data_IF_669316089790
#
_entry.id   IF_669316089790
#
_cell.length_a   1.000
_cell.length_b   1.000
_cell.length_c   1.000
_cell.angle_alpha   90.00
_cell.angle_beta   90.00
_cell.angle_gamma   90.00
#
_symmetry.space_group_name_H-M   'P 1'
#
loop_
_entity.id
_entity.type
_entity.pdbx_description
1 polymer ?
#
# COMPACT_ATOMS: atom_id res chain seq x y z
N UNK A 1 38.92 12.68 -2.43
CA UNK A 1 38.51 11.29 -2.75
C UNK A 1 37.08 11.21 -2.82
N UNK A 2 37.22 10.47 -4.36
CA UNK A 2 35.70 9.91 -4.41
C UNK A 2 34.84 8.97 -3.82
N UNK A 3 33.80 9.80 -3.37
CA UNK A 3 32.89 8.52 -2.84
C UNK A 3 32.71 7.62 -3.28
N UNK A 4 33.42 6.08 -3.12
CA UNK A 4 32.47 4.92 -3.80
C UNK A 4 31.21 4.84 -3.04
N UNK A 5 30.29 5.14 -4.44
CA UNK A 5 28.67 4.91 -3.67
C UNK A 5 28.86 3.68 -3.70
N UNK A 6 28.21 3.05 -1.92
CA UNK A 6 27.93 1.60 -2.23
C UNK A 6 26.19 1.36 -2.60
N UNK A 7 26.28 -0.03 -2.66
CA UNK A 7 25.30 -0.68 -3.94
C UNK A 7 23.46 -0.05 -3.08
N UNK A 8 23.88 0.22 -1.80
CA UNK A 8 22.84 0.30 -0.91
C UNK A 8 22.32 1.89 -1.09
N UNK A 9 23.18 2.73 -1.28
CA UNK A 9 22.89 4.07 -1.36
C UNK A 9 22.46 4.35 -2.62
N UNK A 10 22.88 3.90 -3.75
CA UNK A 10 22.30 4.13 -5.07
C UNK A 10 20.88 2.83 -5.28
N UNK A 11 20.73 2.01 -4.95
CA UNK A 11 19.28 1.47 -5.00
C UNK A 11 17.95 2.32 -3.97
N UNK A 12 18.53 3.39 -3.31
CA UNK A 12 17.70 4.46 -2.11
C UNK A 12 17.33 5.46 -3.46
N UNK A 13 18.27 5.84 -3.88
CA UNK A 13 18.20 6.87 -5.35
C UNK A 13 17.57 6.10 -6.49
N UNK A 14 17.42 5.14 -6.64
CA UNK A 14 16.72 4.46 -7.84
C UNK A 14 14.83 4.06 -7.43
N UNK A 15 14.91 4.26 -6.19
CA UNK A 15 13.32 3.95 -5.59
C UNK A 15 12.93 5.69 -5.32
N UNK A 16 13.53 6.45 -5.03
CA UNK A 16 13.33 7.84 -5.33
C UNK A 16 12.92 8.45 -7.03
N UNK A 17 13.93 8.29 -8.01
CA UNK A 17 13.63 8.35 -8.78
C UNK A 17 12.97 7.13 -10.33
N UNK A 18 12.31 6.52 -9.77
CA UNK A 18 11.83 5.28 -10.28
C UNK A 18 11.30 6.11 -11.43
N UNK A 19 11.20 5.26 -13.19
CA UNK A 19 10.70 5.74 -14.44
C UNK A 19 9.13 5.75 -13.80
N UNK A 20 8.42 6.36 -14.90
CA UNK A 20 6.36 5.85 -14.79
C UNK A 20 6.31 4.50 -14.96
N UNK A 21 7.15 4.08 -15.70
CA UNK A 21 6.84 2.77 -16.35
C UNK A 21 6.75 1.41 -15.05
N UNK A 22 7.69 1.57 -13.91
CA UNK A 22 8.52 1.22 -13.25
C UNK A 22 7.42 1.54 -11.97
N UNK A 23 6.80 2.46 -11.54
CA UNK A 23 5.64 3.08 -10.87
C UNK A 23 4.68 2.06 -11.33
N UNK A 24 4.22 2.21 -12.47
CA UNK A 24 3.35 1.76 -12.95
C UNK A 24 2.68 0.20 -12.69
N UNK A 25 4.15 -0.45 -12.98
CA UNK A 25 4.35 -2.13 -12.59
C UNK A 25 4.40 -2.38 -11.35
N UNK A 26 4.38 -1.25 -10.61
CA UNK A 26 5.28 -1.66 -9.05
C UNK A 26 3.90 -1.41 -8.57
N UNK A 27 3.05 -0.38 -8.51
CA UNK A 27 1.65 0.07 -7.37
C UNK A 27 0.52 -0.31 -8.46
N UNK A 28 0.32 -0.61 -9.81
CA UNK A 28 -1.09 -1.60 -10.42
C UNK A 28 -0.91 -2.94 -10.31
N UNK A 29 0.29 -3.66 -10.26
CA UNK A 29 0.68 -5.05 -10.11
C UNK A 29 1.66 -5.52 -8.80
N UNK A 30 2.96 -5.44 -8.81
CA UNK A 30 3.59 -5.46 -8.27
C UNK A 30 3.59 -5.88 -6.70
N UNK A 31 2.86 -4.64 -6.33
CA UNK A 31 2.94 -4.30 -4.69
C UNK A 31 2.08 -4.95 -4.41
N UNK A 32 0.92 -5.51 -5.07
CA UNK A 32 -0.72 -6.33 -4.19
C UNK A 32 -0.16 -7.73 -5.02
N UNK A 33 0.68 -8.10 -5.62
CA UNK A 33 0.77 -9.55 -5.98
C UNK A 33 1.20 -10.07 -4.60
N UNK A 34 0.48 -11.67 -4.91
CA UNK A 34 0.50 -12.80 -3.96
C UNK A 34 1.52 -13.36 -3.32
N UNK A 35 2.68 -13.04 -4.24
CA UNK A 35 4.03 -13.62 -3.18
C UNK A 35 4.75 -11.98 -3.47
N UNK A 36 6.30 -11.86 -2.46
CA UNK A 36 6.43 -10.43 -2.29
C UNK A 36 7.40 -10.22 -3.18
N UNK A 37 7.21 -8.95 -3.90
CA UNK A 37 8.47 -8.68 -4.80
C UNK A 37 8.97 -7.11 -3.99
N UNK A 38 10.01 -7.29 -4.05
CA UNK A 38 11.16 -5.99 -3.39
C UNK A 38 11.57 -5.08 -4.63
N UNK A 39 11.52 -4.09 -4.40
CA UNK A 39 11.70 -2.56 -5.61
C UNK A 39 13.68 -2.24 -5.27
N UNK A 40 14.31 -2.65 -6.84
CA UNK A 40 15.76 -2.27 -6.32
C UNK A 40 16.67 -2.93 -5.59
N UNK A 41 17.14 -4.46 -5.84
CA UNK A 41 17.45 -4.58 -4.85
C UNK A 41 19.06 -5.46 -5.42
N UNK A 42 19.50 -5.13 -4.75
CA UNK A 42 21.32 -5.35 -4.88
C UNK A 42 21.32 -6.83 -5.00
N UNK A 43 21.78 -7.18 -5.64
CA UNK A 43 22.93 -8.37 -6.25
C UNK A 43 24.49 -8.13 -6.89
N UNK A 44 25.17 -8.44 -5.28
CA UNK A 44 26.75 -7.77 -5.96
C UNK A 44 26.94 -6.14 -6.67
N UNK A 45 27.42 -6.25 -7.63
CA UNK A 45 27.73 -5.01 -8.31
C UNK A 45 26.12 -4.50 -9.11
N UNK A 46 25.64 -5.36 -8.74
CA UNK A 46 24.23 -4.93 -9.87
C UNK A 46 22.94 -4.64 -9.43
N UNK A 47 21.86 -3.76 -9.57
CA UNK A 47 20.84 -3.67 -8.98
C UNK A 47 19.69 -4.25 -9.62
N UNK A 48 18.89 -5.06 -9.77
CA UNK A 48 17.70 -5.24 -10.23
C UNK A 48 15.97 -4.38 -10.01
N UNK A 49 15.61 -4.83 -10.78
CA UNK A 49 14.05 -3.59 -11.09
C UNK A 49 13.14 -3.74 -9.86
N UNK A 50 12.68 -5.18 -9.64
CA UNK A 50 12.14 -5.85 -8.95
C UNK A 50 12.44 -7.59 -8.33
N UNK A 51 12.26 -7.91 -7.53
CA UNK A 51 12.74 -9.75 -7.41
C UNK A 51 11.69 -10.15 -6.69
N UNK A 52 11.68 -11.06 -6.63
CA UNK A 52 10.44 -12.08 -5.72
C UNK A 52 11.61 -13.40 -5.41
N UNK A 53 11.56 -13.43 -4.20
CA UNK A 53 12.63 -14.09 -3.22
C UNK A 53 12.05 -15.96 -3.58
N UNK A 54 10.73 -16.04 -3.76
CA UNK A 54 10.12 -17.56 -3.13
C UNK A 54 10.09 -17.85 -4.63
N UNK A 55 9.74 -17.23 -5.74
CA UNK A 55 10.43 -17.68 -6.95
C UNK A 55 11.96 -17.64 -7.70
N UNK A 56 12.85 -17.39 -7.20
CA UNK A 56 14.00 -16.70 -7.30
C UNK A 56 13.54 -16.18 -9.00
N UNK A 57 12.60 -14.76 -8.96
CA UNK A 57 12.35 -14.11 -10.42
C UNK A 57 13.06 -12.76 -10.47
N UNK A 58 14.02 -11.95 -10.82
CA UNK A 58 14.23 -10.58 -11.11
C UNK A 58 13.24 -10.40 -12.22
N UNK A 59 12.88 -9.23 -12.27
CA UNK A 59 12.33 -8.31 -13.36
C UNK A 59 12.97 -7.09 -13.60
N UNK A 60 13.28 -6.88 -14.67
CA UNK A 60 14.38 -5.56 -15.09
C UNK A 60 13.15 -4.81 -16.18
N UNK A 61 12.89 -3.72 -16.01
CA UNK A 61 12.13 -3.19 -17.05
C UNK A 61 13.19 -1.92 -18.03
N UNK A 62 13.34 -2.24 -19.14
CA UNK A 62 14.30 -1.32 -20.35
C UNK A 62 13.87 0.14 -20.24
N UNK A 63 13.94 0.51 -19.23
CA UNK A 63 13.97 2.74 -19.98
C UNK A 63 15.22 2.44 -20.83
N UNK A 64 15.27 3.08 -22.03
CA UNK A 64 15.93 3.48 -22.92
C UNK A 64 17.18 4.33 -22.22
N UNK A 65 18.81 3.57 -21.81
CA UNK A 65 19.85 3.48 -21.95
C UNK A 65 20.17 4.26 -20.85
N UNK A 66 20.49 3.18 -19.76
CA UNK A 66 21.26 4.12 -18.82
C UNK A 66 22.52 2.92 -18.46
N UNK A 67 23.22 2.20 -19.71
CA UNK A 67 24.85 2.24 -18.89
C UNK A 67 25.37 2.54 -20.31
N UNK A 68 25.83 4.02 -19.87
CA UNK A 68 27.26 4.18 -20.85
C UNK A 68 28.19 3.10 -20.74
N UNK A 69 28.45 2.62 -21.87
CA UNK A 69 29.70 2.09 -21.72
C UNK A 69 30.16 0.68 -21.68
N UNK A 70 29.29 -0.39 -21.48
CA UNK A 70 29.30 -1.86 -21.62
C UNK A 70 28.98 -2.88 -22.79
N UNK A 71 29.52 -3.20 -23.23
CA UNK A 71 29.26 -3.94 -24.73
C UNK A 71 29.00 -5.39 -24.36
N UNK A 72 28.10 -6.11 -25.48
CA UNK A 72 27.47 -7.51 -25.37
C UNK A 72 28.12 -8.24 -24.00
N UNK A 73 29.19 -8.33 -24.46
CA UNK A 73 30.38 -8.84 -23.15
C UNK A 73 29.71 -8.51 -21.70
N UNK A 74 29.30 -7.82 -21.60
CA UNK A 74 29.21 -7.11 -19.97
C UNK A 74 28.13 -7.80 -19.75
N UNK A 75 26.64 -7.62 -20.24
CA UNK A 75 25.48 -8.22 -20.41
C UNK A 75 25.14 -9.81 -20.38
N UNK A 76 26.57 -10.04 -21.18
CA UNK A 76 26.36 -11.62 -20.91
C UNK A 76 27.04 -12.24 -19.56
N UNK A 77 28.11 -11.49 -18.60
CA UNK A 77 28.74 -11.52 -17.45
C UNK A 77 27.50 -11.32 -16.49
N UNK A 78 26.63 -10.31 -16.81
CA UNK A 78 25.67 -9.82 -15.69
C UNK A 78 24.47 -10.75 -15.46
N UNK A 79 24.05 -11.42 -16.73
CA UNK A 79 23.08 -12.64 -16.85
C UNK A 79 23.46 -13.89 -16.25
N UNK A 80 25.18 -13.93 -16.50
CA UNK A 80 25.67 -15.48 -15.95
C UNK A 80 25.76 -15.19 -14.90
N UNK A 81 25.96 -14.17 -14.00
CA UNK A 81 26.25 -13.58 -12.28
C UNK A 81 24.89 -13.86 -11.71
N UNK A 82 23.77 -13.85 -12.13
CA UNK A 82 22.39 -13.77 -11.48
C UNK A 82 22.18 -14.63 -11.82
N UNK A 83 22.06 -15.90 -12.77
CA UNK A 83 21.48 -17.00 -13.37
C UNK A 83 22.30 -18.19 -12.67
N UNK A 84 23.75 -18.10 -13.06
CA UNK A 84 24.33 -19.29 -12.40
C UNK A 84 24.89 -18.72 -10.85
N UNK A 85 25.10 -17.92 -10.29
CA UNK A 85 25.79 -17.47 -9.03
C UNK A 85 24.66 -17.64 -8.23
N UNK A 86 23.84 -16.34 -8.37
CA UNK A 86 22.72 -16.28 -7.44
C UNK A 86 21.56 -17.14 -7.85
N UNK A 87 21.13 -18.38 -8.70
CA UNK A 87 20.47 -19.18 -9.29
C UNK A 87 19.13 -17.97 -9.28
N UNK A 88 18.93 -17.12 -10.11
CA UNK A 88 17.44 -16.20 -9.97
C UNK A 88 17.39 -16.06 -11.83
N UNK A 89 16.57 -16.58 -12.16
CA UNK A 89 15.51 -16.00 -13.50
C UNK A 89 15.55 -14.87 -13.58
N UNK A 90 15.64 -14.24 -14.82
CA UNK A 90 15.78 -12.85 -15.69
C UNK A 90 14.58 -12.55 -15.78
N UNK A 91 13.81 -11.68 -15.91
CA UNK A 91 12.59 -11.69 -17.14
C UNK A 91 12.93 -9.78 -18.00
N UNK A 92 12.51 -9.48 -18.74
CA UNK A 92 13.17 -8.21 -19.28
C UNK A 92 12.17 -7.97 -19.91
N UNK A 93 11.11 -6.55 -20.03
CA UNK A 93 10.26 -5.93 -20.77
C UNK A 93 10.83 -4.68 -21.04
N UNK A 94 10.55 -4.55 -22.28
CA UNK A 94 10.23 -3.14 -22.62
C UNK A 94 9.40 -1.95 -21.96
N UNK A 95 9.97 -0.54 -21.63
CA UNK A 95 9.01 0.25 -21.33
C UNK A 95 7.51 0.75 -22.61
N UNK A 96 7.95 -0.02 -23.80
CA UNK A 96 6.64 0.24 -24.29
C UNK A 96 5.47 -1.22 -24.84
N UNK A 97 6.20 -2.08 -23.99
CA UNK A 97 5.60 -3.27 -24.30
C UNK A 97 4.62 -3.03 -22.58
N UNK A 98 5.00 -2.29 -21.49
CA UNK A 98 4.51 -1.89 -20.11
C UNK A 98 3.61 -0.82 -20.67
N UNK A 99 3.56 0.12 -21.81
CA UNK A 99 2.49 1.14 -21.95
C UNK A 99 1.58 0.19 -22.90
N UNK A 100 1.83 -0.31 -24.21
CA UNK A 100 1.03 -0.89 -24.84
C UNK A 100 0.42 -2.54 -24.64
N UNK A 101 0.76 -3.45 -24.19
CA UNK A 101 0.36 -4.53 -23.62
C UNK A 101 0.73 -5.14 -21.92
N UNK A 102 0.22 -4.04 -21.12
CA UNK A 102 0.56 -4.05 -19.43
C UNK A 102 -0.37 -5.23 -19.21
N UNK A 103 -1.33 -6.16 -19.53
CA UNK A 103 -1.73 -7.47 -19.03
C UNK A 103 -1.24 -8.42 -19.71
N UNK A 104 -0.44 -8.30 -20.73
CA UNK A 104 0.85 -9.37 -21.47
C UNK A 104 1.72 -9.43 -20.57
N UNK A 105 2.19 -7.96 -20.14
CA UNK A 105 3.13 -7.85 -19.02
C UNK A 105 2.80 -8.88 -17.52
N UNK A 106 1.49 -8.50 -16.91
CA UNK A 106 1.32 -8.96 -16.20
C UNK A 106 0.93 -10.90 -16.04
N UNK A 107 0.80 -11.20 -16.85
CA UNK A 107 0.23 -12.74 -17.21
C UNK A 107 1.65 -12.83 -17.61
N UNK A 108 2.30 -12.65 -18.21
CA UNK A 108 3.66 -13.30 -18.51
C UNK A 108 4.90 -13.31 -16.82
N UNK A 109 4.70 -12.56 -15.71
CA UNK A 109 4.90 -12.26 -15.27
C UNK A 109 4.53 -13.63 -14.17
N UNK A 110 3.23 -13.69 -13.76
CA UNK A 110 2.23 -14.66 -12.87
C UNK A 110 2.65 -15.79 -13.50
N UNK A 111 2.68 -16.23 -14.79
CA UNK A 111 3.31 -17.72 -15.40
C UNK A 111 4.60 -18.64 -14.87
N UNK A 112 5.56 -17.19 -14.44
CA UNK A 112 6.63 -17.01 -14.56
C UNK A 112 7.19 -17.88 -12.88
N UNK A 113 6.25 -16.98 -12.05
CA UNK A 113 5.98 -17.51 -10.94
C UNK A 113 5.72 -18.77 -10.28
N UNK A 114 4.49 -18.95 -11.33
CA UNK A 114 3.58 -19.88 -10.96
C UNK A 114 4.43 -21.23 -11.10
N UNK A 115 4.87 -21.04 -12.24
CA UNK A 115 6.02 -22.27 -12.78
C UNK A 115 7.46 -22.53 -11.60
N UNK A 116 7.61 -21.35 -10.95
CA UNK A 116 8.67 -21.15 -10.00
C UNK A 116 8.25 -22.46 -8.59
N UNK A 117 7.29 -21.95 -7.89
CA UNK A 117 6.33 -22.45 -6.90
C UNK A 117 6.14 -24.00 -6.80
N UNK A 118 6.65 -24.37 -5.83
CA UNK A 118 6.45 -25.91 -5.65
C UNK A 118 5.08 -26.04 -5.38
N UNK A 119 4.50 -26.73 -6.51
CA UNK A 119 3.08 -27.56 -6.61
C UNK A 119 2.13 -28.30 -5.38
N UNK A 120 1.54 -27.80 -4.53
CA UNK A 120 1.01 -28.41 -3.35
C UNK A 120 -0.61 -28.77 -3.88
N UNK A 121 -0.58 -29.61 -4.71
CA UNK A 121 -2.22 -30.23 -4.85
C UNK A 121 -2.98 -29.89 -5.88
N UNK A 122 -4.01 -30.55 -6.81
CA UNK A 122 -4.30 -30.61 -8.12
C UNK A 122 -4.74 -29.87 -8.44
N UNK A 123 -4.71 -29.00 -9.87
CA UNK A 123 -5.19 -27.79 -10.47
C UNK A 123 -6.63 -28.03 -10.59
N UNK A 124 -7.36 -27.25 -10.36
CA UNK A 124 -8.23 -26.99 -11.31
C UNK A 124 -8.09 -26.23 -12.13
N UNK A 125 -8.78 -26.38 -13.73
CA UNK A 125 -8.06 -25.38 -14.89
C UNK A 125 -9.10 -24.32 -14.66
N UNK A 126 -8.04 -23.51 -14.41
CA UNK A 126 -8.83 -21.83 -14.99
C UNK A 126 -9.01 -21.86 -16.54
N UNK A 127 -10.11 -22.00 -17.23
CA UNK A 127 -10.08 -21.21 -18.70
C UNK A 127 -9.52 -19.99 -18.99
N UNK A 128 -8.83 -19.82 -20.10
CA UNK A 128 -7.99 -18.82 -20.03
C UNK A 128 -9.01 -17.42 -21.05
N UNK A 129 -9.19 -16.54 -20.06
CA UNK A 129 -9.89 -15.14 -20.93
C UNK A 129 -10.87 -14.74 -19.56
N UNK A 130 -11.02 -14.32 -18.38
CA UNK A 130 -11.68 -13.26 -17.88
C UNK A 130 -10.81 -12.72 -16.82
N UNK A 131 -10.65 -11.62 -16.52
CA UNK A 131 -10.60 -10.99 -15.38
C UNK A 131 -9.34 -10.75 -14.88
N UNK A 132 -8.30 -10.49 -14.61
CA UNK A 132 -7.40 -10.11 -13.61
C UNK A 132 -7.54 -9.46 -12.44
N UNK A 133 -9.02 -9.64 -11.73
CA UNK A 133 -9.23 -8.93 -10.70
C UNK A 133 -8.99 -9.95 -9.04
N UNK A 134 -8.72 -10.90 -9.09
CA UNK A 134 -8.11 -11.62 -7.99
C UNK A 134 -6.87 -11.34 -7.08
N UNK A 135 -6.36 -10.67 -6.83
CA UNK A 135 -5.70 -11.19 -4.95
C UNK A 135 -5.64 -10.22 -4.11
N UNK A 136 -6.12 -8.93 -4.45
CA UNK A 136 -6.43 -8.49 -3.14
C UNK A 136 -7.40 -8.89 -2.61
N UNK A 137 -7.51 -8.86 -0.84
CA UNK A 137 -9.00 -8.86 -0.16
C UNK A 137 -9.55 -7.54 0.04
N UNK A 138 -10.79 -7.22 -0.57
CA UNK A 138 -11.46 -6.37 -0.09
C UNK A 138 -11.99 -6.44 1.70
N UNK A 139 -11.92 -5.73 2.20
CA UNK A 139 -12.44 -5.24 3.63
C UNK A 139 -13.02 -4.40 3.20
N UNK A 140 -14.30 -4.38 4.22
CA UNK A 140 -15.33 -3.59 4.66
C UNK A 140 -14.95 -2.81 6.00
N UNK A 141 -14.64 -1.64 6.04
CA UNK A 141 -14.17 -1.08 7.08
C UNK A 141 -15.22 0.18 7.87
N UNK A 142 -15.90 -0.03 8.83
CA UNK A 142 -16.66 1.34 8.83
C UNK A 142 -16.24 1.90 10.92
N UNK A 143 -15.99 3.43 10.68
CA UNK A 143 -15.59 3.98 11.88
C UNK A 143 -16.23 5.00 12.25
N UNK A 144 -16.42 5.34 13.60
CA UNK A 144 -17.12 6.13 14.26
C UNK A 144 -16.12 6.90 15.68
N UNK A 145 -16.13 8.09 15.89
CA UNK A 145 -15.92 8.87 16.87
C UNK A 145 -16.26 9.83 17.38
N UNK A 146 -16.50 10.18 18.97
CA UNK A 146 -17.09 10.42 20.31
C UNK A 146 -16.55 11.30 20.60
N UNK A 147 -16.40 12.42 20.90
CA UNK A 147 -16.31 12.99 22.35
C UNK A 147 -17.21 13.85 23.03
N UNK A 148 -16.93 13.51 24.55
CA UNK A 148 -17.74 14.63 25.50
C UNK A 148 -17.49 15.65 26.11
N UNK A 149 -17.30 16.92 25.21
CA UNK A 149 -16.71 17.84 25.69
C UNK A 149 -15.63 18.14 24.32
N UNK A 150 -14.82 19.34 24.16
CA UNK A 150 -13.97 19.33 22.82
C UNK A 150 -12.93 20.51 23.06
N UNK A 151 -11.90 20.01 24.07
CA UNK A 151 -11.21 19.05 24.42
C UNK A 151 -12.04 18.52 25.72
N UNK A 152 -12.25 16.60 25.73
CA UNK A 152 -12.69 15.85 26.64
C UNK A 152 -12.27 14.58 26.54
N UNK A 153 -13.16 13.51 27.23
CA UNK A 153 -13.42 12.42 27.45
C UNK A 153 -14.35 11.72 25.80
N UNK A 154 -13.17 11.23 25.20
CA UNK A 154 -13.54 10.32 23.81
C UNK A 154 -13.45 9.29 23.67
N UNK A 155 -13.98 8.46 22.42
CA UNK A 155 -13.82 7.31 22.56
C UNK A 155 -14.22 7.17 20.87
N UNK A 156 -13.74 5.91 20.36
CA UNK A 156 -13.46 5.74 18.83
C UNK A 156 -13.85 4.01 18.57
N UNK A 157 -14.64 3.47 17.71
CA UNK A 157 -15.13 2.60 17.37
C UNK A 157 -14.91 1.95 15.74
N UNK A 158 -14.40 1.10 15.41
CA UNK A 158 -14.05 0.49 14.46
C UNK A 158 -14.72 -1.10 13.88
N UNK A 159 -15.65 -1.22 12.65
CA UNK A 159 -15.84 -2.68 12.69
C UNK A 159 -14.88 -3.18 11.25
N UNK A 160 -14.70 -4.12 11.21
CA UNK A 160 -13.91 -4.70 9.95
C UNK A 160 -14.76 -5.95 9.62
N UNK A 161 -14.93 -5.95 8.12
CA UNK A 161 -15.66 -6.96 7.66
C UNK A 161 -14.99 -7.99 6.59
N UNK A 162 -14.94 -8.58 6.36
CA UNK A 162 -14.27 -9.57 5.06
C UNK A 162 -15.19 -10.78 5.30
N UNK A 163 -15.51 -10.92 4.15
CA UNK A 163 -16.74 -12.20 3.90
C UNK A 163 -17.91 -12.27 5.20
N UNK A 164 -18.01 -13.21 5.31
CA UNK A 164 -18.29 -13.47 6.80
C UNK A 164 -17.92 -13.21 7.94
N UNK A 165 -16.89 -12.99 8.18
CA UNK A 165 -15.87 -12.63 9.32
C UNK A 165 -15.75 -11.20 9.51
N UNK A 166 -16.41 -10.72 11.41
CA UNK A 166 -16.48 -9.69 11.37
C UNK A 166 -15.82 -9.52 12.81
N UNK A 167 -14.85 -8.41 13.02
CA UNK A 167 -13.92 -7.95 13.59
C UNK A 167 -14.43 -6.43 14.24
N UNK A 168 -14.79 -6.25 15.53
CA UNK A 168 -15.03 -4.90 15.99
C UNK A 168 -13.79 -4.49 17.13
N UNK A 169 -13.69 -2.92 17.06
CA UNK A 169 -12.41 -2.61 17.61
C UNK A 169 -12.98 -1.35 18.55
N UNK A 170 -12.48 -1.13 19.64
CA UNK A 170 -12.83 -0.27 19.91
C UNK A 170 -11.95 0.70 21.04
N UNK A 171 -12.35 2.04 21.68
CA UNK A 171 -10.58 2.31 22.22
C UNK A 171 -11.25 3.78 22.76
N UNK A 172 -10.61 4.40 23.69
CA UNK A 172 -11.41 6.03 24.43
C UNK A 172 -9.82 6.48 24.95
N UNK A 173 -9.97 7.83 25.40
CA UNK A 173 -9.27 8.60 26.07
C UNK A 173 -9.84 9.71 26.93
N UNK A 174 -9.24 9.68 28.21
CA UNK A 174 -10.09 10.81 29.13
C UNK A 174 -9.81 12.33 28.63
N UNK A 175 -8.78 12.70 27.44
CA UNK A 175 -8.29 13.93 26.87
C UNK A 175 -8.37 13.97 25.82
N UNK A 176 -9.37 14.23 25.14
CA UNK A 176 -8.92 14.24 23.57
C UNK A 176 -10.58 15.09 23.03
N UNK A 177 -10.29 15.04 21.51
CA UNK A 177 -11.24 16.35 20.78
C UNK A 177 -11.47 14.25 19.87
N UNK A 178 -13.08 15.23 18.88
CA UNK A 178 -13.31 14.11 18.32
C UNK A 178 -12.69 13.85 17.17
N UNK A 179 -12.33 14.82 16.30
CA UNK A 179 -11.31 14.99 14.90
C UNK A 179 -9.98 13.66 15.37
N UNK A 180 -9.57 13.75 16.50
CA UNK A 180 -8.68 12.61 17.04
C UNK A 180 -9.24 11.33 17.18
N UNK A 181 -10.58 11.12 17.87
CA UNK A 181 -10.94 9.71 17.90
C UNK A 181 -11.11 9.04 16.80
N UNK A 182 -11.99 9.81 15.86
CA UNK A 182 -12.80 9.61 14.08
C UNK A 182 -10.84 9.40 13.59
N UNK A 183 -10.06 10.40 13.74
CA UNK A 183 -8.57 9.70 12.85
C UNK A 183 -8.13 8.39 13.37
N UNK A 184 -8.30 7.91 15.15
CA UNK A 184 -7.75 7.17 15.61
C UNK A 184 -8.30 5.89 15.41
N UNK A 185 -9.90 6.10 15.31
CA UNK A 185 -10.53 4.99 14.58
C UNK A 185 -10.12 4.32 13.40
N UNK A 186 -10.23 4.93 12.46
CA UNK A 186 -9.31 4.45 11.13
C UNK A 186 -8.43 4.04 11.24
N UNK A 187 -6.92 4.62 11.17
CA UNK A 187 -5.64 4.22 11.82
C UNK A 187 -6.12 2.97 12.27
N UNK A 188 -6.58 2.92 13.68
CA UNK A 188 -6.39 0.97 14.44
C UNK A 188 -7.46 0.42 13.45
N UNK A 189 -7.92 0.62 12.97
CA UNK A 189 -8.79 -0.14 11.72
C UNK A 189 -7.74 -1.01 10.60
N UNK A 190 -7.53 0.45 9.75
CA UNK A 190 -5.88 -0.24 8.53
C UNK A 190 -4.67 -1.09 9.84
N UNK A 191 -4.34 -0.82 10.55
CA UNK A 191 -2.66 -1.12 10.98
C UNK A 191 -3.61 -2.51 11.82
N UNK A 192 -4.61 -3.40 11.66
CA UNK A 192 -5.33 -4.64 12.49
C UNK A 192 -5.02 -5.32 10.84
N UNK A 193 -4.62 -4.79 9.92
CA UNK A 193 -5.10 -5.61 8.61
C UNK A 193 -3.38 -6.11 8.53
N UNK A 194 -3.44 -7.36 8.23
CA UNK A 194 -1.75 -8.04 8.62
C UNK A 194 -1.17 -8.19 7.23
N UNK A 195 -1.92 -7.80 6.03
CA UNK A 195 -1.27 -7.73 4.34
C UNK A 195 -1.98 -6.34 3.83
N UNK A 196 -1.56 -5.94 2.85
CA UNK A 196 -1.67 -5.02 2.00
C UNK A 196 -3.72 -5.71 1.30
N UNK A 197 -4.65 -4.69 1.33
CA UNK A 197 -5.78 -4.95 1.06
C UNK A 197 -6.37 -4.00 0.46
N UNK A 198 -7.21 -4.30 -0.42
CA UNK A 198 -8.30 -3.06 -1.02
C UNK A 198 -9.04 -2.78 0.33
N UNK A 199 -9.79 -1.42 0.63
CA UNK A 199 -10.39 -0.93 1.74
C UNK A 199 -11.75 -0.64 1.13
N UNK A 200 -13.06 -0.56 1.31
CA UNK A 200 -13.88 0.19 1.70
C UNK A 200 -14.26 0.46 2.87
N UNK A 201 -13.65 1.81 3.16
CA UNK A 201 -13.78 2.81 3.78
C UNK A 201 -15.06 3.39 4.64
N UNK A 202 -15.79 3.28 5.41
CA UNK A 202 -17.08 4.10 5.41
C UNK A 202 -16.88 4.89 6.66
N UNK A 203 -17.38 6.23 6.85
CA UNK A 203 -17.15 6.93 7.76
C UNK A 203 -18.04 8.21 7.87
N UNK A 204 -18.93 8.79 8.66
CA UNK A 204 -19.30 9.58 9.13
C UNK A 204 -18.52 11.31 8.89
N UNK A 205 -17.34 11.16 9.37
CA UNK A 205 -16.21 12.63 9.18
C UNK A 205 -16.15 13.19 8.53
N UNK A 206 -16.48 13.87 8.06
CA UNK A 206 -16.06 14.74 6.61
C UNK A 206 -14.98 14.97 7.16
N UNK A 207 -14.05 15.39 8.13
CA UNK A 207 -13.40 16.03 8.14
C UNK A 207 -11.93 14.79 7.77
N UNK A 208 -11.85 13.96 8.15
CA UNK A 208 -11.65 12.55 7.52
C UNK A 208 -11.04 12.22 6.41
N UNK A 209 -12.72 12.43 5.72
CA UNK A 209 -12.94 11.74 3.96
C UNK A 209 -12.67 13.32 3.09
N UNK A 210 -13.14 14.34 3.60
CA UNK A 210 -12.80 15.67 2.94
C UNK A 210 -11.15 15.36 2.69
N UNK A 211 -9.87 15.39 4.13
CA UNK A 211 -8.62 15.26 4.11
C UNK A 211 -8.03 14.43 3.43
N UNK A 212 -8.35 13.07 3.36
CA UNK A 212 -8.26 12.39 2.18
C UNK A 212 -8.32 11.93 0.87
N UNK A 213 -9.56 12.58 0.74
CA UNK A 213 -9.91 12.32 -1.00
C UNK A 213 -9.91 13.53 -1.92
N UNK A 214 -9.56 14.84 -1.09
CA UNK A 214 -9.50 16.28 -1.66
C UNK A 214 -7.66 16.14 -1.18
N UNK A 215 -6.86 15.30 -0.84
CA UNK A 215 -5.66 15.30 -0.93
C UNK A 215 -4.75 16.67 0.05
N UNK A 216 -5.72 16.89 0.71
CA UNK A 216 -4.90 18.04 2.00
C UNK A 216 -4.41 17.60 3.03
N UNK A 217 -4.28 15.93 3.76
CA UNK A 217 -3.61 16.00 4.10
C UNK A 217 -2.17 15.59 3.82
N UNK A 218 -1.81 14.98 2.19
CA UNK A 218 -1.00 14.83 1.60
C UNK A 218 -0.14 15.86 1.29
N UNK A 219 -0.67 16.97 0.96
CA UNK A 219 -0.28 18.35 0.93
C UNK A 219 0.43 19.25 1.92
N UNK A 220 -0.33 18.68 3.11
CA UNK A 220 0.45 19.12 4.64
C UNK A 220 1.55 18.26 4.98
N UNK A 221 1.73 16.97 4.53
CA UNK A 221 2.57 16.36 4.77
C UNK A 221 3.94 17.22 3.61
N UNK A 222 3.48 17.62 2.67
CA UNK A 222 4.78 18.24 1.73
C UNK A 222 4.94 19.04 2.03
N UNK A 223 4.48 19.74 3.23
CA UNK A 223 4.08 21.24 3.47
C UNK A 223 5.15 21.41 4.91
N UNK A 224 5.47 20.23 5.75
CA UNK A 224 5.97 20.47 6.95
C UNK A 224 4.70 20.57 8.10
N UNK A 225 3.63 19.98 7.69
CA UNK A 225 2.45 19.83 8.09
C UNK A 225 1.28 21.88 8.49
N UNK A 226 2.15 22.46 7.71
CA UNK A 226 1.22 23.52 7.28
C UNK A 226 0.15 23.86 6.47
N UNK A 227 -0.69 24.70 6.23
CA UNK A 227 -1.52 24.79 5.74
C UNK A 227 -1.69 25.65 4.68
N UNK A 228 -2.23 25.89 3.37
CA UNK A 228 -2.48 27.70 2.87
C UNK A 228 -2.32 28.18 3.85
N UNK A 229 -3.10 28.76 4.85
CA UNK A 229 -3.51 29.89 5.66
C UNK A 229 -2.19 29.99 6.19
N UNK A 230 -0.91 28.93 6.11
CA UNK A 230 0.06 29.32 7.14
C UNK A 230 0.01 29.05 8.40
N UNK A 231 -1.14 28.32 8.29
CA UNK A 231 -1.46 27.76 9.74
C UNK A 231 -0.88 26.25 9.79
N UNK A 232 -0.61 26.15 11.19
CA UNK A 232 -0.75 24.40 11.13
C UNK A 232 -1.50 24.12 10.91
N UNK A 233 -1.18 22.56 10.63
CA UNK A 233 -2.39 21.46 10.14
C UNK A 233 -2.70 20.86 11.58
N UNK A 234 -3.90 20.22 11.74
CA UNK A 234 -4.53 19.90 13.10
C UNK A 234 -3.72 18.08 12.75
N UNK A 235 -3.77 17.60 14.07
CA UNK A 235 -3.06 16.27 14.15
C UNK A 235 -2.35 15.54 13.10
N UNK A 236 -1.02 16.16 13.08
CA UNK A 236 -0.24 16.27 12.16
C UNK A 236 0.58 14.50 12.42
N UNK A 237 0.74 14.35 13.72
CA UNK A 237 0.88 13.01 14.45
C UNK A 237 -0.07 11.48 13.82
N UNK A 238 -1.19 12.01 14.00
CA UNK A 238 -1.77 11.01 13.68
C UNK A 238 -1.82 11.14 11.73
N UNK A 239 -2.24 12.05 11.16
CA UNK A 239 -2.26 11.98 9.76
C UNK A 239 -0.69 11.59 8.99
N UNK A 240 0.21 11.26 9.94
CA UNK A 240 1.33 11.06 8.87
C UNK A 240 1.13 9.62 9.77
N UNK A 241 0.89 8.48 10.23
CA UNK A 241 0.42 7.70 10.66
C UNK A 241 -0.74 7.17 9.86
N UNK A 242 -1.53 7.69 9.15
CA UNK A 242 -2.51 7.12 8.63
C UNK A 242 -2.31 7.32 7.27
N UNK A 243 -1.49 8.40 6.35
CA UNK A 243 -0.91 8.61 5.40
C UNK A 243 -0.14 7.23 4.68
N UNK A 244 0.72 6.79 6.09
CA UNK A 244 1.74 6.04 5.56
C UNK A 244 0.75 4.73 5.14
N UNK A 245 -0.51 4.11 6.70
CA UNK A 245 -1.24 2.88 5.97
C UNK A 245 -1.82 3.34 4.43
N UNK A 246 -2.13 4.16 4.15
CA UNK A 246 -2.78 4.37 2.81
C UNK A 246 -1.64 4.56 1.63
N UNK A 247 -0.68 4.31 1.86
CA UNK A 247 0.46 3.94 0.92
C UNK A 247 0.89 2.52 1.16
N UNK A 248 0.13 1.76 1.86
CA UNK A 248 0.09 0.15 2.51
C UNK A 248 -1.06 -0.79 0.88
N UNK A 249 -2.14 0.12 1.61
CA UNK A 249 -3.64 -0.48 1.32
C UNK A 249 -4.17 0.48 0.08
N UNK A 250 -5.26 -0.09 -0.11
CA UNK A 250 -5.72 0.43 -1.35
C UNK A 250 -7.12 0.97 -0.62
N UNK A 251 -7.01 2.43 -0.32
CA UNK A 251 -8.43 2.83 0.35
C UNK A 251 -9.18 3.55 -0.32
N UNK A 252 -10.55 3.09 -0.58
CA UNK A 252 -11.77 3.99 -1.23
C UNK A 252 -12.56 3.89 -0.21
N UNK A 253 -13.05 5.62 -0.52
CA UNK A 253 -13.52 6.08 0.57
C UNK A 253 -14.89 6.25 0.18
N UNK A 254 -15.91 6.51 1.50
CA UNK A 254 -17.45 6.62 1.46
C UNK A 254 -18.08 7.62 2.70
N UNK A 255 -17.88 8.44 2.31
CA UNK A 255 -18.87 8.95 3.28
C UNK A 255 -20.81 8.53 3.49
N UNK A 256 -20.36 8.49 4.34
CA UNK A 256 -21.99 8.32 4.89
C UNK A 256 -22.53 9.80 6.02
N UNK A 257 -23.60 9.94 5.93
CA UNK A 257 -24.29 10.22 6.40
C UNK A 257 -24.46 10.41 8.17
N UNK A 258 -24.01 10.79 9.30
CA UNK A 258 -24.18 10.46 10.48
C UNK A 258 -25.39 10.51 11.15
N UNK A 259 -26.18 9.34 11.55
CA UNK A 259 -27.27 8.74 11.93
C UNK A 259 -28.43 8.84 10.87
N UNK A 260 -28.00 7.99 9.91
CA UNK A 260 -28.62 7.52 9.20
C UNK A 260 -28.92 6.08 8.91
N UNK A 261 -29.49 5.48 8.48
CA UNK A 261 -30.25 3.97 8.36
C UNK A 261 -28.84 2.90 8.34
N UNK A 262 -27.33 3.27 8.21
CA UNK A 262 -26.45 2.32 8.46
C UNK A 262 -26.29 1.74 9.71
N UNK A 263 -26.70 0.39 9.79
CA UNK A 263 -26.70 -0.44 11.49
C UNK A 263 -25.04 -0.40 12.00
N UNK A 264 -24.00 -0.01 10.87
CA UNK A 264 -22.74 -0.66 11.24
C UNK A 264 -22.38 0.72 11.63
N UNK A 265 -22.16 1.81 11.30
CA UNK A 265 -22.12 3.09 11.85
C UNK A 265 -22.76 3.58 13.07
N UNK A 266 -24.00 3.16 13.02
CA UNK A 266 -24.49 3.57 14.50
C UNK A 266 -23.95 2.47 15.16
N UNK A 267 -23.86 1.37 14.82
CA UNK A 267 -22.63 0.66 15.95
C UNK A 267 -21.29 0.94 16.27
N UNK A 268 -20.86 1.49 15.27
CA UNK A 268 -19.53 2.08 15.70
C UNK A 268 -19.36 2.96 16.82
N UNK A 269 -20.46 4.16 16.71
CA UNK A 269 -20.99 5.33 16.98
C UNK A 269 -21.32 5.43 19.24
N UNK A 270 -21.78 3.95 18.72
CA UNK A 270 -22.75 3.14 20.17
C UNK A 270 -20.92 2.63 21.00
N UNK A 271 -20.10 2.07 20.35
CA UNK A 271 -19.25 1.89 20.79
C UNK A 271 -17.85 2.88 21.51
N UNK A 272 -18.26 4.23 20.40
CA UNK A 272 -17.42 5.26 20.76
C UNK A 272 -17.65 5.83 22.15
N UNK A 273 -19.20 5.95 22.38
CA UNK A 273 -19.80 6.52 23.06
C UNK A 273 -19.73 5.81 24.73
N UNK A 274 -19.83 4.36 24.47
CA UNK A 274 -19.10 3.59 25.57
C UNK A 274 -17.99 3.93 25.59
N UNK A 275 -17.13 3.63 25.40
CA UNK A 275 -15.61 3.98 25.48
C UNK A 275 -15.38 5.60 26.56
N UNK A 276 -15.81 6.31 25.59
CA UNK A 276 -15.99 7.83 26.24
C UNK A 276 -16.46 7.95 27.47
N UNK A 277 -17.48 6.94 28.05
CA UNK A 277 -18.36 6.99 28.71
C UNK A 277 -17.37 6.16 30.19
N UNK A 278 -16.57 5.71 29.62
CA UNK A 278 -15.32 4.81 31.43
C UNK A 278 -14.51 6.03 31.66
N UNK A 279 -14.18 7.34 30.82
CA UNK A 279 -13.41 8.36 31.67
C UNK A 279 -14.76 9.57 32.40
N UNK A 280 -15.09 9.68 32.19
CA UNK A 280 -16.53 10.66 32.70
C UNK A 280 -16.27 9.60 34.32
#
# INVERSE_FOLDING_TARGET
MEQKETPRTRAQELRKNATKEENHLWYDFLRTYPVQFLRQKPFGPYIVDFYCHKAKLAIELDGSQHYEGNGPEQDKIRTAYLQEVEKIRVLRFANLEIKQNFEGVCAAIDRQVRAALPSSGPAGRLPPGEGHRRFMKTVTIYTDGACSGNPGPGGWGAILQYGEFRKELSGGEAHTTNNRMELTGVITALEALKEPCEVELYSDSKYVIDALQKGWAKGWRARGWIKSDKKPALNPDLWERLLALCELHTVRLHWVKGHADNPHNNRCDELAVAESRKYK
#
